data_IF_928698090513
#
_entry.id   IF_928698090513
#
_cell.length_a   1.000
_cell.length_b   1.000
_cell.length_c   1.000
_cell.angle_alpha   90.00
_cell.angle_beta   90.00
_cell.angle_gamma   90.00
#
_symmetry.space_group_name_H-M   'P 1'
#
loop_
_entity.id
_entity.type
_entity.pdbx_description
1 polymer ?
#
# COMPACT_ATOMS: atom_id res chain seq x y z
N UNK A 1 -31.72 29.37 20.66
CA UNK A 1 -32.21 29.55 18.91
C UNK A 1 -30.27 29.89 18.89
N UNK A 2 -29.27 30.15 20.32
CA UNK A 2 -28.01 30.24 19.55
C UNK A 2 -26.71 29.47 19.22
N UNK A 3 -27.71 27.75 19.70
CA UNK A 3 -26.83 26.44 19.26
C UNK A 3 -26.23 26.33 17.78
N UNK A 4 -27.20 26.67 16.78
CA UNK A 4 -27.17 26.33 15.01
C UNK A 4 -25.90 27.07 15.01
N UNK A 5 -25.92 28.55 15.25
CA UNK A 5 -24.87 29.23 14.94
C UNK A 5 -23.64 28.55 14.75
N UNK A 6 -23.24 28.14 15.69
CA UNK A 6 -21.84 27.68 16.39
C UNK A 6 -21.78 26.64 15.64
N UNK A 7 -22.52 25.58 15.53
CA UNK A 7 -22.32 24.08 14.15
C UNK A 7 -22.17 24.91 13.20
N UNK A 8 -22.92 25.75 12.38
CA UNK A 8 -23.16 25.83 11.10
C UNK A 8 -21.37 26.73 11.30
N UNK A 9 -21.41 27.48 11.62
CA UNK A 9 -19.73 28.04 11.59
C UNK A 9 -18.60 27.02 11.60
N UNK A 10 -19.00 25.95 12.47
CA UNK A 10 -18.14 24.89 12.30
C UNK A 10 -17.77 24.22 11.22
N UNK A 11 -19.01 24.13 10.64
CA UNK A 11 -19.12 23.38 9.14
C UNK A 11 -18.80 23.99 8.33
N UNK A 12 -18.78 25.69 8.38
CA UNK A 12 -18.55 26.59 7.14
C UNK A 12 -16.75 26.49 7.46
N UNK A 13 -16.32 26.76 9.09
CA UNK A 13 -14.64 26.80 8.40
C UNK A 13 -14.41 25.28 8.24
N UNK A 14 -14.91 23.92 8.51
CA UNK A 14 -14.51 22.77 8.22
C UNK A 14 -14.35 22.74 6.59
N UNK A 15 -15.25 23.62 5.83
CA UNK A 15 -15.72 23.19 4.39
C UNK A 15 -14.68 24.45 4.09
N UNK A 16 -14.28 25.31 4.29
CA UNK A 16 -13.26 26.14 3.96
C UNK A 16 -12.18 25.54 3.82
N UNK A 17 -11.50 25.34 5.29
CA UNK A 17 -10.41 25.08 5.79
C UNK A 17 -9.99 23.07 5.00
N UNK A 18 -10.99 22.34 4.57
CA UNK A 18 -11.08 21.68 3.55
C UNK A 18 -10.32 21.73 2.22
N UNK A 19 -11.53 22.81 1.93
CA UNK A 19 -10.82 23.19 0.12
C UNK A 19 -9.16 24.04 0.11
N UNK A 20 -8.76 23.89 1.43
CA UNK A 20 -7.27 24.45 1.37
C UNK A 20 -6.39 23.82 1.55
N UNK A 21 -6.70 22.71 2.25
CA UNK A 21 -6.20 21.52 2.45
C UNK A 21 -6.07 20.63 1.60
N UNK A 22 -7.17 20.49 0.33
CA UNK A 22 -7.41 20.15 -0.67
C UNK A 22 -6.77 20.64 -2.40
N UNK A 23 -5.94 21.87 -1.68
CA UNK A 23 -5.13 22.58 -2.44
C UNK A 23 -3.57 22.44 -2.05
N UNK A 24 -3.11 21.67 -1.26
CA UNK A 24 -2.06 20.85 -0.82
C UNK A 24 -1.43 19.88 -1.87
N UNK A 25 -0.77 19.81 -2.22
CA UNK A 25 -0.33 18.66 -2.93
C UNK A 25 -0.09 17.58 -1.87
N UNK A 26 0.01 16.38 -2.41
CA UNK A 26 -0.10 15.18 -1.72
C UNK A 26 1.15 14.96 -1.39
N UNK A 27 2.05 15.39 -1.87
CA UNK A 27 3.33 15.55 -1.19
C UNK A 27 3.93 16.26 -0.24
N UNK A 28 3.10 17.08 -0.15
CA UNK A 28 2.94 18.29 1.39
C UNK A 28 2.82 17.90 2.08
N UNK A 29 1.25 17.30 1.90
CA UNK A 29 0.27 16.77 2.93
C UNK A 29 1.09 15.92 3.37
N UNK A 30 1.53 14.57 3.04
CA UNK A 30 2.29 13.18 3.45
C UNK A 30 3.33 13.98 4.62
N UNK A 31 4.18 14.69 3.51
CA UNK A 31 5.52 15.45 4.38
C UNK A 31 4.83 15.95 5.62
N UNK A 32 4.30 16.66 5.78
CA UNK A 32 3.53 17.16 6.75
C UNK A 32 3.14 16.19 7.82
N UNK A 33 2.26 15.21 7.67
CA UNK A 33 1.98 14.57 8.20
C UNK A 33 2.97 13.31 8.93
N UNK A 34 4.04 12.91 8.21
CA UNK A 34 5.34 11.96 8.43
C UNK A 34 6.51 13.16 9.29
N UNK A 35 6.17 14.21 9.14
CA UNK A 35 6.94 15.45 9.90
C UNK A 35 6.48 15.61 11.28
N UNK A 36 4.97 15.52 11.21
CA UNK A 36 3.92 15.72 12.58
C UNK A 36 3.59 14.98 13.96
N UNK A 37 3.80 13.31 12.82
CA UNK A 37 3.46 12.21 13.64
C UNK A 37 5.09 11.30 13.47
N UNK A 38 6.36 11.98 13.47
CA UNK A 38 8.01 11.29 13.33
C UNK A 38 7.84 10.31 14.24
N UNK A 39 7.33 10.69 15.45
CA UNK A 39 7.58 9.35 16.66
C UNK A 39 6.56 8.31 16.51
N UNK A 40 5.51 8.06 15.82
CA UNK A 40 4.99 6.87 15.61
C UNK A 40 5.42 5.76 14.28
N UNK A 41 5.97 7.42 13.51
CA UNK A 41 6.76 6.46 12.36
C UNK A 41 7.90 5.73 12.67
N UNK A 42 8.25 5.83 13.22
CA UNK A 42 10.04 5.64 13.71
C UNK A 42 9.96 4.86 14.84
N UNK A 43 9.34 4.86 15.68
CA UNK A 43 8.76 3.08 16.44
C UNK A 43 8.24 2.32 15.89
N UNK A 44 7.34 2.56 14.72
CA UNK A 44 7.27 1.60 13.48
C UNK A 44 8.34 0.73 12.98
N UNK A 45 8.97 1.50 12.59
CA UNK A 45 10.21 1.76 11.89
C UNK A 45 11.30 0.43 12.40
N UNK A 46 11.55 0.99 14.32
CA UNK A 46 12.32 0.10 14.95
C UNK A 46 11.72 -0.82 15.14
N UNK A 47 10.44 -1.19 15.56
CA UNK A 47 9.92 -2.49 15.41
C UNK A 47 10.34 -3.17 14.20
N UNK A 48 10.25 -2.92 13.03
CA UNK A 48 10.44 -2.99 12.07
C UNK A 48 11.93 -3.97 11.63
N UNK A 49 12.91 -2.81 11.99
CA UNK A 49 13.84 -3.39 12.19
C UNK A 49 14.42 -4.02 12.79
N UNK A 50 14.20 -3.78 14.21
CA UNK A 50 14.67 -5.48 15.08
C UNK A 50 13.88 -6.45 14.30
N UNK A 51 12.73 -7.02 14.28
CA UNK A 51 12.27 -7.72 13.49
C UNK A 51 13.40 -8.22 12.55
N UNK A 52 13.75 -7.39 11.66
CA UNK A 52 14.56 -7.43 10.46
C UNK A 52 15.96 -8.04 10.60
N UNK A 53 16.56 -7.44 11.72
CA UNK A 53 17.60 -7.44 12.47
C UNK A 53 17.75 -9.21 13.27
N UNK A 54 16.82 -9.80 13.41
CA UNK A 54 16.86 -10.89 14.23
C UNK A 54 17.11 -12.53 12.72
N UNK A 55 16.69 -11.78 12.03
CA UNK A 55 16.49 -12.67 10.64
C UNK A 55 18.47 -12.77 10.28
N UNK A 56 18.93 -11.65 10.30
CA UNK A 56 20.43 -11.44 10.24
C UNK A 56 21.20 -11.66 10.98
N UNK A 57 21.17 -11.83 12.46
CA UNK A 57 21.75 -12.40 13.44
C UNK A 57 21.51 -13.46 13.72
N UNK A 58 20.76 -14.24 13.38
CA UNK A 58 20.78 -15.77 13.12
C UNK A 58 20.05 -16.24 11.63
N UNK A 59 20.79 -16.43 10.49
CA UNK A 59 20.51 -16.52 9.47
C UNK A 59 20.05 -18.00 9.00
N UNK A 60 21.14 -19.07 9.66
CA UNK A 60 20.66 -20.74 9.15
C UNK A 60 19.81 -21.12 10.21
N UNK A 61 19.24 -20.69 11.35
CA UNK A 61 19.08 -22.10 12.27
C UNK A 61 17.25 -21.60 12.46
N UNK A 62 17.09 -20.58 12.24
CA UNK A 62 15.55 -20.58 12.22
C UNK A 62 14.90 -19.70 10.58
N UNK A 63 15.59 -20.12 9.50
CA UNK A 63 15.77 -19.39 7.93
C UNK A 63 13.83 -20.07 7.81
N UNK A 64 14.19 -21.08 7.81
CA UNK A 64 12.35 -21.87 7.95
C UNK A 64 11.09 -21.25 8.64
N UNK A 65 11.41 -20.55 9.77
CA UNK A 65 10.26 -20.19 10.83
C UNK A 65 10.15 -18.30 10.80
N UNK A 66 11.50 -18.04 10.50
CA UNK A 66 11.63 -16.37 10.78
C UNK A 66 10.99 -15.47 9.15
N UNK A 67 11.42 -16.84 8.21
CA UNK A 67 10.67 -16.26 6.99
C UNK A 67 9.46 -15.97 6.56
N UNK A 68 8.46 -16.96 7.20
CA UNK A 68 7.09 -16.64 7.27
C UNK A 68 6.70 -15.30 8.13
N UNK A 69 7.70 -15.59 9.29
CA UNK A 69 6.77 -14.30 10.29
C UNK A 69 7.55 -12.80 10.24
N UNK A 70 8.52 -12.67 9.25
CA UNK A 70 9.07 -11.26 8.65
C UNK A 70 8.15 -11.20 7.32
N UNK A 71 7.93 -12.41 6.61
CA UNK A 71 6.44 -11.77 5.39
C UNK A 71 5.19 -11.36 6.56
N UNK A 72 4.55 -12.21 6.84
CA UNK A 72 3.45 -12.07 8.14
C UNK A 72 3.62 -10.00 8.69
N UNK A 73 4.69 -10.15 9.51
CA UNK A 73 5.06 -8.61 10.14
C UNK A 73 5.23 -7.25 8.90
N UNK A 74 5.74 -7.63 7.80
CA UNK A 74 5.75 -6.70 6.94
C UNK A 74 4.36 -6.98 6.52
N UNK A 75 3.16 -7.42 6.11
CA UNK A 75 1.76 -7.64 5.79
C UNK A 75 1.53 -6.92 6.32
N UNK A 76 1.18 -6.73 8.10
CA UNK A 76 0.70 -5.96 9.01
C UNK A 76 1.33 -4.93 8.58
N UNK A 77 2.69 -4.68 8.60
CA UNK A 77 3.15 -3.10 8.98
C UNK A 77 1.93 -2.31 7.48
N UNK A 78 2.49 -2.91 6.25
CA UNK A 78 1.81 -2.33 5.03
C UNK A 78 0.19 -1.83 5.60
N UNK A 79 -0.58 -2.70 6.00
CA UNK A 79 -2.05 -2.50 6.51
C UNK A 79 -1.97 -1.39 7.73
N UNK A 80 -0.78 -1.89 8.83
CA UNK A 80 -0.88 -0.38 9.61
C UNK A 80 -1.02 1.18 9.06
N UNK A 81 0.20 0.88 8.33
CA UNK A 81 0.23 2.19 7.50
C UNK A 81 -0.49 2.40 6.91
N UNK A 82 -1.64 1.87 5.81
CA UNK A 82 -3.23 2.14 5.12
C UNK A 82 -3.83 2.75 5.76
N UNK A 83 -4.05 2.14 7.28
CA UNK A 83 -4.66 2.55 8.57
C UNK A 83 -4.51 3.78 9.16
N UNK A 84 -3.46 3.98 9.44
CA UNK A 84 -2.14 5.39 9.54
C UNK A 84 -2.73 6.05 8.95
N UNK A 85 -2.47 6.08 7.53
CA UNK A 85 -3.00 7.03 6.04
C UNK A 85 -4.20 7.19 5.96
N UNK A 86 -5.23 6.61 6.70
CA UNK A 86 -6.62 6.54 6.43
C UNK A 86 -7.44 7.16 7.28
N UNK A 87 -6.91 6.94 8.79
CA UNK A 87 -7.24 7.80 10.06
C UNK A 87 -6.64 9.35 9.92
N UNK A 88 -5.42 9.72 9.30
CA UNK A 88 -4.87 11.18 9.58
C UNK A 88 -5.71 12.16 9.40
N UNK A 89 -6.65 11.53 8.14
CA UNK A 89 -6.78 12.95 7.38
C UNK A 89 -8.45 12.69 7.97
N UNK A 90 -9.39 11.87 9.09
CA UNK A 90 -10.15 12.30 9.93
C UNK A 90 -10.30 12.49 10.98
N UNK A 91 -8.78 12.01 11.67
CA UNK A 91 -8.82 12.28 13.35
C UNK A 91 -7.76 13.59 13.61
N UNK A 92 -8.07 14.80 13.15
CA UNK A 92 -7.05 15.76 13.91
C UNK A 92 -6.34 15.60 15.45
N UNK A 93 -7.36 15.15 16.35
CA UNK A 93 -7.08 14.41 17.57
C UNK A 93 -6.43 13.24 17.47
N UNK A 94 -6.03 12.50 18.13
CA UNK A 94 -4.66 11.24 18.39
C UNK A 94 -5.62 10.14 17.51
N UNK A 95 -4.93 9.28 16.93
CA UNK A 95 -5.05 8.23 16.15
C UNK A 95 -6.28 7.02 17.37
N UNK A 96 -7.49 6.72 17.42
CA UNK A 96 -7.85 6.25 18.57
C UNK A 96 -7.60 5.02 18.34
N UNK A 97 -6.66 4.23 19.52
CA UNK A 97 -6.78 3.10 19.14
C UNK A 97 -7.63 1.64 19.95
N UNK A 98 -8.91 2.00 18.89
CA UNK A 98 -10.34 1.20 18.90
C UNK A 98 -10.07 0.00 18.59
N UNK A 99 -9.50 -1.31 18.54
CA UNK A 99 -9.32 -2.56 18.67
C UNK A 99 -10.43 -3.19 17.33
N UNK A 100 -11.71 -2.87 17.95
CA UNK A 100 -12.72 -3.18 17.00
C UNK A 100 -12.51 -2.75 16.12
N UNK A 101 -12.43 -1.32 15.46
CA UNK A 101 -12.36 -0.82 14.35
C UNK A 101 -10.69 -0.92 13.47
N UNK A 102 -9.71 -1.74 14.08
CA UNK A 102 -8.53 -2.03 13.85
C UNK A 102 -8.87 -3.29 13.02
N UNK A 103 -9.68 -4.24 13.90
CA UNK A 103 -10.26 -5.41 13.31
C UNK A 103 -11.34 -5.48 12.66
N UNK A 104 -11.85 -4.76 11.72
CA UNK A 104 -12.68 -4.19 10.63
C UNK A 104 -11.92 -3.55 9.42
N UNK A 105 -10.94 -2.63 9.95
CA UNK A 105 -10.34 -2.24 8.78
C UNK A 105 -9.33 -3.33 8.40
N UNK A 106 -9.10 -4.00 9.19
CA UNK A 106 -7.67 -5.71 9.10
C UNK A 106 -8.85 -5.95 8.23
N UNK A 107 -10.01 -6.77 8.17
CA UNK A 107 -10.81 -7.39 7.97
C UNK A 107 -11.10 -6.39 6.37
N UNK A 108 -11.29 -5.33 5.98
CA UNK A 108 -11.90 -4.88 4.81
C UNK A 108 -10.38 -4.98 3.69
N UNK A 109 -9.19 -4.85 4.86
CA UNK A 109 -8.32 -4.81 3.58
C UNK A 109 -7.69 -6.03 3.12
N UNK A 110 -7.84 -7.01 4.19
CA UNK A 110 -7.96 -8.82 3.49
C UNK A 110 -8.90 -8.78 2.57
N UNK A 111 -10.13 -8.49 2.74
CA UNK A 111 -10.78 -8.49 1.56
C UNK A 111 -10.29 -7.63 0.19
N UNK A 112 -10.15 -6.52 0.26
CA UNK A 112 -9.88 -5.89 -0.93
C UNK A 112 -8.50 -6.78 -1.45
N UNK A 113 -7.43 -7.20 -0.80
CA UNK A 113 -6.48 -7.92 -0.91
C UNK A 113 -6.12 -9.19 -2.04
N UNK A 114 -7.40 -10.18 -1.31
CA UNK A 114 -8.41 -11.21 -1.59
C UNK A 114 -9.00 -11.05 -3.38
N UNK A 115 -9.51 -9.68 -2.97
CA UNK A 115 -9.96 -9.38 -4.72
C UNK A 115 -8.67 -9.01 -5.41
N UNK A 116 -8.11 -8.66 -5.15
CA UNK A 116 -6.99 -7.87 -5.91
C UNK A 116 -5.97 -9.24 -6.73
N UNK A 117 -5.85 -10.13 -5.74
CA UNK A 117 -4.88 -11.36 -5.55
C UNK A 117 -5.81 -12.56 -6.56
N UNK A 118 -7.25 -12.45 -6.09
CA UNK A 118 -7.73 -13.32 -7.21
C UNK A 118 -7.80 -12.73 -8.80
N UNK A 119 -8.18 -11.78 -8.64
CA UNK A 119 -8.12 -11.51 -10.07
C UNK A 119 -6.72 -11.75 -10.46
N UNK A 120 -5.88 -10.98 -10.13
CA UNK A 120 -4.48 -11.34 -10.98
C UNK A 120 -4.25 -12.45 -11.04
N UNK A 121 -4.42 -13.79 -9.79
CA UNK A 121 -4.12 -14.93 -9.96
C UNK A 121 -4.80 -15.46 -11.55
N UNK A 122 -6.38 -14.82 -11.82
CA UNK A 122 -7.13 -15.86 -12.98
C UNK A 122 -6.46 -15.11 -14.30
N UNK A 123 -5.83 -14.29 -13.96
CA UNK A 123 -5.38 -13.78 -15.64
C UNK A 123 -3.84 -14.57 -15.72
N UNK A 124 -3.16 -14.48 -14.68
CA UNK A 124 -1.52 -14.85 -14.76
C UNK A 124 -1.29 -15.67 -13.60
N UNK A 125 -0.38 -16.55 -13.38
CA UNK A 125 0.32 -17.69 -12.69
C UNK A 125 2.18 -17.50 -12.82
N UNK A 126 3.09 -16.65 -12.27
CA UNK A 126 3.86 -16.74 -12.46
C UNK A 126 5.02 -18.06 -11.50
N UNK A 127 4.21 -18.73 -11.26
CA UNK A 127 4.45 -19.86 -10.41
C UNK A 127 4.36 -21.13 -11.64
N UNK A 128 3.30 -21.11 -12.44
CA UNK A 128 3.13 -22.07 -13.20
C UNK A 128 4.04 -21.37 -14.72
N UNK A 129 3.75 -20.40 -15.09
CA UNK A 129 4.29 -19.76 -16.33
C UNK A 129 2.92 -20.03 -17.11
N UNK A 130 1.60 -19.76 -16.61
CA UNK A 130 0.09 -19.77 -17.19
C UNK A 130 -0.52 -18.64 -17.18
N UNK A 131 -1.09 -18.39 -18.00
CA UNK A 131 -2.45 -17.50 -18.34
C UNK A 131 -3.79 -17.93 -17.89
N UNK A 132 -5.10 -17.13 -17.70
CA UNK A 132 -6.48 -18.18 -17.27
C UNK A 132 -6.55 -18.75 -16.69
N UNK A 133 -6.37 -18.77 -15.37
CA UNK A 133 -6.30 -19.54 -13.85
C UNK A 133 -5.12 -20.91 -14.11
N UNK A 134 -4.69 -20.96 -15.24
CA UNK A 134 -3.47 -22.52 -15.48
C UNK A 134 -4.38 -23.32 -16.71
N UNK A 135 -4.99 -22.71 -17.63
CA UNK A 135 -5.15 -23.40 -18.74
C UNK A 135 -4.14 -22.84 -19.97
N UNK A 136 -3.74 -21.95 -20.48
CA UNK A 136 -2.83 -21.66 -21.35
C UNK A 136 -1.91 -21.57 -20.45
N UNK A 137 -0.55 -22.78 -21.26
CA UNK A 137 1.04 -22.24 -21.07
C UNK A 137 1.16 -21.33 -22.19
N UNK A 138 2.19 -20.48 -21.50
CA UNK A 138 3.03 -19.13 -22.30
C UNK A 138 3.69 -20.04 -23.53
N UNK A 139 4.25 -21.04 -23.02
CA UNK A 139 5.60 -21.25 -24.23
C UNK A 139 4.47 -22.18 -25.50
N UNK A 140 3.26 -22.56 -25.02
CA UNK A 140 1.88 -22.69 -26.06
C UNK A 140 1.61 -21.45 -26.99
N UNK A 141 1.69 -20.17 -26.09
CA UNK A 141 1.39 -18.98 -27.06
C UNK A 141 2.51 -18.36 -27.88
N UNK A 142 3.57 -18.87 -27.38
CA UNK A 142 5.03 -18.52 -27.65
C UNK A 142 5.38 -18.71 -28.96
N UNK A 143 5.53 -19.98 -29.26
CA UNK A 143 6.04 -20.90 -29.95
C UNK A 143 7.62 -21.19 -30.21
N UNK A 144 8.32 -21.29 -29.06
CA UNK A 144 9.59 -20.68 -28.51
C UNK A 144 10.15 -19.03 -29.19
N UNK A 145 9.25 -18.26 -29.08
CA UNK A 145 10.08 -16.52 -29.63
C UNK A 145 9.96 -15.92 -28.45
N UNK A 146 11.50 -15.61 -27.16
CA UNK A 146 11.49 -14.89 -26.29
C UNK A 146 10.85 -13.99 -26.26
N UNK A 147 11.15 -12.96 -27.67
CA UNK A 147 10.34 -12.13 -27.29
C UNK A 147 8.44 -11.85 -27.42
N UNK A 148 7.94 -12.44 -27.55
CA UNK A 148 6.74 -12.94 -27.67
C UNK A 148 6.43 -13.79 -26.33
N UNK A 149 6.84 -14.21 -25.87
CA UNK A 149 6.76 -14.79 -24.21
C UNK A 149 7.24 -13.27 -23.27
N UNK A 150 8.36 -12.33 -23.11
CA UNK A 150 8.12 -11.18 -22.91
C UNK A 150 6.78 -10.19 -22.86
N UNK A 151 6.44 -9.99 -24.57
CA UNK A 151 5.20 -9.30 -24.41
C UNK A 151 3.89 -9.82 -23.19
N UNK A 152 3.54 -10.90 -23.64
CA UNK A 152 2.54 -11.74 -23.26
C UNK A 152 2.71 -11.85 -21.52
N UNK A 153 4.05 -12.03 -20.77
CA UNK A 153 4.25 -11.32 -19.42
C UNK A 153 3.99 -10.25 -19.25
N UNK A 154 4.67 -9.01 -20.03
CA UNK A 154 3.84 -7.53 -19.75
C UNK A 154 2.87 -7.37 -19.89
N UNK A 155 2.07 -8.05 -20.74
CA UNK A 155 0.57 -7.86 -20.72
C UNK A 155 -0.34 -8.45 -19.32
N UNK A 156 0.37 -9.59 -18.64
CA UNK A 156 -0.29 -9.97 -18.08
C UNK A 156 0.20 -9.13 -16.24
N UNK A 157 1.15 -8.39 -16.90
CA UNK A 157 1.46 -7.72 -15.68
C UNK A 157 0.38 -6.47 -15.82
N UNK A 158 0.56 -5.88 -16.74
CA UNK A 158 -0.24 -5.10 -17.07
C UNK A 158 -1.71 -4.70 -16.57
N UNK A 159 -2.56 -6.05 -16.87
CA UNK A 159 -3.44 -6.39 -16.77
C UNK A 159 -3.61 -6.54 -15.37
N UNK A 160 -3.05 -7.22 -14.11
CA UNK A 160 -2.86 -7.13 -13.02
C UNK A 160 -2.70 -5.99 -12.47
N UNK A 161 -2.37 -5.01 -12.74
CA UNK A 161 -2.27 -3.05 -12.45
C UNK A 161 -3.57 -2.65 -12.34
N UNK A 162 -4.01 -3.19 -13.86
CA UNK A 162 -5.15 -2.71 -14.11
C UNK A 162 -6.63 -2.57 -13.24
N UNK A 163 -6.54 -4.13 -13.02
CA UNK A 163 -7.67 -4.60 -11.85
C UNK A 163 -7.23 -4.59 -10.03
N UNK A 164 -5.96 -4.58 -10.33
CA UNK A 164 -4.97 -3.85 -8.75
C UNK A 164 -5.77 -2.28 -9.06
N UNK A 165 -5.49 -1.37 -9.82
CA UNK A 165 -6.11 -0.29 -10.06
C UNK A 165 -7.70 0.24 -9.98
N UNK A 166 -8.81 -0.75 -10.48
CA UNK A 166 -10.22 -0.66 -10.90
C UNK A 166 -10.89 -0.66 -9.03
N UNK A 167 -9.82 -2.23 -8.37
CA UNK A 167 -10.62 -2.27 -7.09
C UNK A 167 -10.06 -1.21 -6.18
N UNK A 168 -8.76 -0.60 -6.20
CA UNK A 168 -8.52 -0.02 -5.40
C UNK A 168 -9.57 1.66 -5.73
N UNK A 169 -9.55 1.96 -6.55
CA UNK A 169 -10.13 3.31 -7.09
C UNK A 169 -12.42 2.88 -6.67
N UNK A 170 -12.52 1.71 -6.55
CA UNK A 170 -14.06 1.01 -6.72
C UNK A 170 -14.16 1.06 -5.37
N UNK A 171 -13.63 0.14 -4.60
CA UNK A 171 -13.73 -0.27 -3.10
C UNK A 171 -13.04 0.47 -2.16
N UNK A 172 -11.52 0.95 -2.43
CA UNK A 172 -10.54 1.42 -1.58
C UNK A 172 -11.36 2.66 -0.78
N UNK A 173 -12.42 3.58 -1.32
CA UNK A 173 -13.09 4.46 -0.69
C UNK A 173 -13.79 3.14 0.71
N UNK A 174 -14.20 2.07 1.16
CA UNK A 174 -14.63 1.66 1.99
C UNK A 174 -13.20 1.31 3.36
N UNK A 175 -12.09 1.25 2.95
CA UNK A 175 -11.03 1.36 3.39
C UNK A 175 -11.33 2.69 4.94
N UNK A 176 -11.50 4.34 4.52
CA UNK A 176 -11.56 4.77 5.08
C UNK A 176 -13.49 4.92 6.22
N UNK A 177 -14.26 4.21 5.37
CA UNK A 177 -15.63 4.09 6.18
C UNK A 177 -15.53 3.43 7.48
N UNK A 178 -14.86 2.78 7.32
CA UNK A 178 -14.57 1.45 8.25
C UNK A 178 -14.08 2.39 9.59
N UNK A 179 -13.08 3.18 9.51
CA UNK A 179 -12.69 3.87 10.64
C UNK A 179 -13.73 4.75 11.29
N UNK A 180 -14.88 5.46 10.77
CA UNK A 180 -15.92 6.18 11.05
C UNK A 180 -17.17 5.20 11.05
N UNK A 181 -17.30 4.40 11.46
CA UNK A 181 -18.05 3.34 11.95
C UNK A 181 -19.01 3.47 11.16
N UNK A 182 -18.81 4.16 9.64
CA UNK A 182 -20.12 4.74 9.13
C UNK A 182 -21.02 3.21 8.25
N UNK A 183 -22.30 2.92 8.93
CA UNK A 183 -23.04 1.86 8.54
C UNK A 183 -23.26 1.63 7.07
N UNK A 184 -22.56 2.03 5.80
CA UNK A 184 -23.13 2.08 4.65
C UNK A 184 -23.00 0.68 4.20
N UNK A 185 -23.53 0.42 3.27
CA UNK A 185 -23.51 -0.76 2.43
C UNK A 185 -22.39 -0.73 1.00
N UNK A 186 -22.39 -1.84 0.56
CA UNK A 186 -21.62 -1.87 -0.52
C UNK A 186 -21.69 -0.65 -1.47
N UNK A 187 -22.95 -1.00 -2.35
CA UNK A 187 -23.50 -0.20 -3.12
C UNK A 187 -23.02 1.14 -2.91
N UNK A 188 -23.09 2.16 -1.56
CA UNK A 188 -22.71 3.42 -1.43
C UNK A 188 -21.12 3.26 -1.42
N UNK A 189 -20.32 2.64 -0.97
CA UNK A 189 -19.18 2.20 -1.14
C UNK A 189 -18.32 2.44 -2.32
N UNK A 190 -18.92 1.77 -3.45
CA UNK A 190 -19.33 1.76 -4.94
C UNK A 190 -19.74 3.32 -5.75
N UNK A 191 -20.28 3.55 -5.44
CA UNK A 191 -21.00 5.11 -6.06
C UNK A 191 -20.20 5.90 -5.81
N UNK A 192 -19.29 6.05 -4.18
CA UNK A 192 -18.25 7.08 -3.73
C UNK A 192 -16.68 6.52 -4.49
N UNK A 193 -16.69 5.44 -4.82
CA UNK A 193 -15.21 4.90 -5.38
C UNK A 193 -15.31 5.36 -7.26
N UNK A 194 -16.65 5.20 -7.65
CA UNK A 194 -16.94 6.02 -9.24
C UNK A 194 -17.02 7.52 -9.01
N UNK A 195 -17.69 7.88 -8.49
CA UNK A 195 -17.52 9.47 -8.08
C UNK A 195 -16.09 10.30 -7.84
N UNK A 196 -15.96 9.53 -7.05
CA UNK A 196 -14.01 9.78 -7.09
C UNK A 196 -13.18 9.42 -7.56
N UNK A 197 -13.36 9.04 -8.42
CA UNK A 197 -12.44 7.64 -9.92
C UNK A 197 -11.32 8.80 -10.05
N UNK A 198 -11.78 9.63 -10.88
CA UNK A 198 -10.75 10.78 -11.46
C UNK A 198 -9.60 11.08 -10.08
N UNK A 199 -10.23 11.77 -9.40
CA UNK A 199 -9.25 12.38 -7.92
C UNK A 199 -8.19 11.15 -7.76
N UNK A 200 -8.84 9.86 -7.09
CA UNK A 200 -8.13 8.78 -6.64
C UNK A 200 -7.30 8.25 -7.63
N UNK A 201 -7.46 8.30 -9.33
CA UNK A 201 -6.64 7.72 -10.44
C UNK A 201 -5.09 8.83 -10.58
N UNK A 202 -5.74 10.21 -10.73
CA UNK A 202 -4.79 10.89 -10.80
C UNK A 202 -3.92 11.24 -9.77
N UNK A 203 -4.54 10.83 -8.01
CA UNK A 203 -3.19 11.22 -7.49
C UNK A 203 -2.40 10.09 -6.84
N UNK A 204 -2.86 8.78 -7.47
CA UNK A 204 -2.10 7.80 -7.22
C UNK A 204 -0.91 7.02 -7.61
N UNK A 205 -1.57 8.25 -9.03
CA UNK A 205 -0.25 8.41 -10.32
C UNK A 205 0.77 8.79 -10.19
N UNK A 206 0.43 10.04 -9.75
CA UNK A 206 1.56 11.17 -9.26
C UNK A 206 2.13 10.85 -7.64
N UNK A 207 1.41 10.15 -7.19
CA UNK A 207 2.23 9.65 -5.53
C UNK A 207 2.69 8.05 -5.19
N UNK A 208 1.35 7.59 -4.63
CA UNK A 208 1.97 6.12 -4.38
C UNK A 208 2.93 5.38 -5.26
N UNK A 209 2.48 5.35 -6.40
CA UNK A 209 2.43 4.71 -7.98
C UNK A 209 4.15 4.64 -7.94
N UNK A 210 4.82 5.92 -8.69
CA UNK A 210 5.68 6.78 -9.13
C UNK A 210 6.62 5.82 -7.58
N UNK A 211 6.56 6.00 -6.33
CA UNK A 211 7.38 5.95 -5.29
C UNK A 211 7.20 4.15 -5.27
N UNK A 212 6.08 3.30 -5.39
CA UNK A 212 6.29 1.74 -5.64
C UNK A 212 7.14 1.33 -6.84
N UNK A 213 7.07 2.05 -8.05
CA UNK A 213 8.02 1.95 -8.77
C UNK A 213 9.74 1.84 -8.85
N UNK A 214 9.61 2.97 -8.18
CA UNK A 214 11.04 3.02 -7.64
C UNK A 214 12.00 2.18 -6.44
N UNK A 215 10.64 1.74 -5.36
CA UNK A 215 11.05 0.67 -4.70
C UNK A 215 11.13 -0.83 -5.23
N UNK A 216 10.52 -1.42 -5.99
CA UNK A 216 10.35 -2.08 -6.86
C UNK A 216 11.27 -2.51 -7.62
N UNK A 217 12.07 -1.31 -8.22
CA UNK A 217 13.38 -1.30 -8.98
C UNK A 217 14.27 -1.78 -8.44
N UNK A 218 14.18 -0.43 -7.38
CA UNK A 218 15.52 -0.99 -6.57
C UNK A 218 15.95 -2.35 -5.55
N UNK A 219 14.73 -2.83 -5.18
CA UNK A 219 14.06 -4.16 -5.13
C UNK A 219 14.96 -5.29 -5.74
N UNK A 220 14.53 -5.36 -7.11
CA UNK A 220 15.13 -5.79 -7.80
C UNK A 220 16.68 -5.42 -8.41
N UNK A 221 17.02 -4.71 -8.22
CA UNK A 221 18.65 -4.23 -8.10
C UNK A 221 19.06 -5.15 -7.34
N UNK A 222 19.15 -4.99 -5.66
CA UNK A 222 19.49 -5.11 -4.17
C UNK A 222 19.09 -6.89 -4.12
N UNK A 223 18.58 -7.56 -5.30
CA UNK A 223 18.33 -8.81 -5.39
C UNK A 223 19.32 -9.44 -6.48
N UNK A 224 19.21 -8.89 -7.61
CA UNK A 224 20.40 -8.99 -8.25
C UNK A 224 21.72 -8.77 -7.96
N UNK A 225 21.96 -8.02 -7.30
CA UNK A 225 22.93 -7.36 -6.37
C UNK A 225 23.36 -8.64 -5.64
N UNK A 226 22.53 -9.11 -4.52
CA UNK A 226 23.13 -10.65 -4.49
C UNK A 226 22.81 -11.47 -4.74
N UNK A 227 22.31 -11.89 -5.88
CA UNK A 227 22.41 -13.23 -6.83
C UNK A 227 23.98 -13.51 -7.64
N UNK A 228 24.30 -12.11 -7.87
CA UNK A 228 25.41 -12.12 -8.24
C UNK A 228 26.69 -12.25 -8.09
N UNK A 229 26.89 -11.74 -6.46
CA UNK A 229 27.99 -11.28 -5.59
C UNK A 229 28.19 -11.98 -4.88
N UNK A 230 26.97 -12.84 -4.41
CA UNK A 230 26.97 -14.07 -3.06
C UNK A 230 27.57 -15.38 -3.71
N UNK A 231 27.73 -15.97 -4.38
CA UNK A 231 28.12 -17.20 -4.86
C UNK A 231 29.74 -17.01 -5.46
N UNK A 232 30.27 -15.23 -5.92
CA UNK A 232 31.42 -15.25 -6.53
C UNK A 232 32.75 -14.70 -5.72
N UNK A 233 32.17 -14.21 -4.72
CA UNK A 233 32.57 -13.40 -3.80
C UNK A 233 33.37 -14.85 -2.41
N UNK A 234 34.49 -15.56 -2.69
CA UNK A 234 34.80 -16.45 -1.77
C UNK A 234 35.06 -15.69 -0.35
N UNK A 235 34.53 -14.76 -0.07
CA UNK A 235 34.46 -13.98 1.06
C UNK A 235 34.74 -14.71 2.16
N UNK A 236 36.15 -14.09 3.18
CA UNK A 236 36.15 -14.70 4.53
C UNK A 236 34.81 -14.17 5.60
N UNK A 237 34.40 -14.43 6.58
CA UNK A 237 33.20 -14.92 7.47
C UNK A 237 32.99 -13.04 7.90
N UNK A 238 33.62 -12.54 8.11
CA UNK A 238 34.13 -11.03 8.11
C UNK A 238 33.64 -9.95 7.02
N UNK A 239 33.69 -10.36 5.86
CA UNK A 239 33.30 -9.35 4.65
C UNK A 239 31.81 -10.23 4.43
N UNK A 240 31.33 -11.58 4.63
CA UNK A 240 30.21 -12.18 4.92
C UNK A 240 29.36 -11.44 5.71
N UNK A 241 29.76 -10.99 6.86
CA UNK A 241 29.08 -10.08 8.15
C UNK A 241 28.45 -8.48 7.28
N UNK A 242 29.84 -8.20 6.67
CA UNK A 242 30.06 -6.62 6.04
C UNK A 242 28.81 -6.78 5.42
N UNK A 243 28.94 -7.72 3.74
CA UNK A 243 27.81 -7.45 2.94
C UNK A 243 26.46 -7.82 3.15
N UNK A 244 26.13 -8.83 4.23
CA UNK A 244 24.85 -9.00 4.85
C UNK A 244 23.83 -7.95 5.44
N UNK A 245 24.63 -6.66 6.95
CA UNK A 245 24.64 -5.40 6.91
C UNK A 245 24.21 -4.62 6.17
N UNK A 246 25.06 -4.56 4.83
CA UNK A 246 24.72 -3.54 3.59
C UNK A 246 23.54 -3.76 3.01
N UNK A 247 23.36 -5.55 2.66
CA UNK A 247 22.49 -5.48 2.22
C UNK A 247 20.63 -5.78 3.39
N UNK A 248 21.14 -5.34 4.56
CA UNK A 248 19.92 -5.15 5.48
C UNK A 248 19.93 -3.96 5.36
N UNK A 249 20.57 -2.85 5.38
CA UNK A 249 20.76 -1.28 5.51
C UNK A 249 19.60 -1.07 4.29
N UNK A 250 19.79 -1.48 2.97
CA UNK A 250 19.63 -1.31 1.78
C UNK A 250 17.89 -2.26 1.71
N UNK A 251 17.46 -3.53 2.47
CA UNK A 251 16.36 -3.48 2.97
C UNK A 251 15.42 -3.14 3.43
N UNK A 252 16.10 -2.42 4.60
CA UNK A 252 15.00 -1.68 5.41
C UNK A 252 15.03 -0.14 4.50
N UNK A 253 15.76 0.23 3.42
CA UNK A 253 15.45 1.59 3.18
C UNK A 253 14.22 1.62 2.11
N UNK A 254 14.33 0.24 1.50
CA UNK A 254 13.03 -0.20 0.64
C UNK A 254 12.34 -0.38 1.27
N UNK A 255 12.31 -1.09 2.08
CA UNK A 255 10.73 -1.14 3.60
C UNK A 255 10.20 0.45 3.89
N UNK A 256 11.24 0.85 3.76
CA UNK A 256 10.49 2.55 4.40
C UNK A 256 10.06 2.91 3.24
N UNK A 257 10.48 3.01 1.51
CA UNK A 257 10.36 3.73 0.70
C UNK A 257 8.50 3.03 0.42
N UNK A 258 8.31 1.65 0.42
CA UNK A 258 7.05 1.04 0.42
C UNK A 258 6.32 2.02 1.84
N UNK A 259 6.29 1.41 2.65
CA UNK A 259 5.77 2.03 4.07
C UNK A 259 5.26 3.51 3.49
N UNK A 260 6.09 4.27 3.34
CA UNK A 260 5.73 5.44 2.82
C UNK A 260 4.50 5.90 1.61
N UNK A 261 4.78 4.53 0.81
CA UNK A 261 3.79 4.94 -0.34
C UNK A 261 2.49 4.07 -0.14
N UNK A 262 2.36 3.21 1.19
CA UNK A 262 1.15 2.39 1.49
C UNK A 262 0.50 4.19 2.33
N UNK A 263 1.19 4.79 3.03
CA UNK A 263 0.77 5.58 4.04
C UNK A 263 -0.18 7.22 3.11
N UNK A 264 0.93 7.06 1.80
CA UNK A 264 0.10 7.95 1.01
C UNK A 264 -1.28 7.40 0.41
N UNK A 265 -1.20 6.44 -0.25
CA UNK A 265 -2.63 5.71 -1.17
C UNK A 265 -3.73 5.69 0.15
N UNK A 266 -3.54 5.17 1.54
CA UNK A 266 -4.32 5.55 2.33
C UNK A 266 -5.03 6.97 2.61
N UNK A 267 -4.05 7.86 2.40
CA UNK A 267 -4.20 9.19 2.51
C UNK A 267 -5.18 9.87 1.05
N UNK A 268 -4.60 9.21 0.01
CA UNK A 268 -5.65 9.20 -1.02
C UNK A 268 -7.01 8.21 -1.10
N UNK A 269 -6.85 7.39 -0.49
CA UNK A 269 -8.31 7.16 -0.53
C UNK A 269 -8.83 7.32 0.75
N UNK A 270 -8.40 7.99 1.73
CA UNK A 270 -9.42 9.16 2.79
C UNK A 270 -9.90 10.52 1.89
N UNK A 271 -9.32 10.86 1.18
CA UNK A 271 -9.34 12.32 0.45
C UNK A 271 -10.44 11.68 -0.67
N UNK A 272 -10.70 11.00 -1.44
CA UNK A 272 -11.47 10.16 -2.32
C UNK A 272 -12.79 9.93 -1.86
N UNK A 273 -12.76 9.37 -0.19
CA UNK A 273 -13.64 8.89 0.36
C UNK A 273 -14.65 10.36 0.55
N UNK A 274 -14.30 11.57 0.97
CA UNK A 274 -14.65 12.49 1.44
C UNK A 274 -15.34 13.65 0.34
N UNK A 275 -14.72 13.72 -0.79
CA UNK A 275 -14.90 14.17 -2.27
C UNK A 275 -16.05 13.08 -2.23
N UNK A 276 -16.23 12.28 -2.66
CA UNK A 276 -17.39 11.01 -3.06
C UNK A 276 -18.58 11.19 -2.11
N UNK A 277 -18.41 11.41 -0.81
CA UNK A 277 -19.49 11.41 -0.04
C UNK A 277 -20.48 12.89 -0.56
N UNK A 278 -19.32 13.76 -0.21
CA UNK A 278 -19.69 15.49 -0.81
C UNK A 278 -20.36 15.36 -1.68
N UNK A 279 -19.66 14.77 -2.81
CA UNK A 279 -20.34 14.68 -4.31
C UNK A 279 -21.60 14.20 -4.18
N UNK A 280 -21.66 12.96 -3.81
CA UNK A 280 -23.05 12.02 -3.49
C UNK A 280 -24.43 13.03 -2.66
N UNK A 281 -23.84 13.73 -1.71
CA UNK A 281 -24.52 14.28 -1.07
C UNK A 281 -25.65 15.44 -2.07
N UNK A 282 -24.43 16.32 -2.76
CA UNK A 282 -24.71 17.67 -3.92
C UNK A 282 -25.81 16.72 -4.81
N UNK A 283 -25.78 15.16 -5.16
CA UNK A 283 -26.76 15.18 -6.19
C UNK A 283 -27.95 14.42 -5.51
N UNK A 284 -27.89 14.20 -4.19
CA UNK A 284 -29.55 13.94 -3.65
C UNK A 284 -29.93 14.74 -3.64
#
# INVERSE_FOLDING_TARGET
MAKDSSEQALVEALRVKSSNDQMCGIWMTTLRVVISRWTTLVILFLSLAILKIQVVIFPFFFMGVLAPVDGFAWEMAKILALYVGCAWDFSRAEVSWNWKQILDFMFKVLLLAVLIEFSGSWYFSPENNTMFGGEVRLTELSQDDEMSEFFWVLCAFLTKWLWTLSFVVLLGTGLPAALIASKQGFKRTLARGYVAAVYIISRTLIGPIPVLAIAIVWAGIISELARSLVPRLNLDPSQKIEFLSYTVMLSLVNNTIVFLAYVMLGIVLSRGYQLGERRLEASS
#
